data_IF_427770686562
#
_entry.id   IF_427770686562
#
_cell.length_a   1.000
_cell.length_b   1.000
_cell.length_c   1.000
_cell.angle_alpha   90.00
_cell.angle_beta   90.00
_cell.angle_gamma   90.00
#
_symmetry.space_group_name_H-M   'P 1'
#
loop_
_entity.id
_entity.type
_entity.pdbx_description
1 polymer ?
#
# COMPACT_ATOMS: atom_id res chain seq x y z
N UNK A 1 -6.64 -22.13 5.83
CA UNK A 1 -5.85 -22.20 4.91
C UNK A 1 -5.74 -21.07 3.99
N UNK A 2 -4.43 -20.99 4.05
CA UNK A 2 -4.09 -19.38 3.14
C UNK A 2 -4.93 -18.73 1.94
N UNK A 3 -4.94 -17.68 2.00
CA UNK A 3 -5.76 -16.68 0.85
C UNK A 3 -4.83 -15.87 0.32
N UNK A 4 -5.50 -15.55 -0.77
CA UNK A 4 -4.29 -14.03 -1.27
C UNK A 4 -5.62 -12.86 -1.95
N UNK A 5 -5.15 -12.04 -0.98
CA UNK A 5 -5.90 -10.77 -2.00
C UNK A 5 -4.99 -9.69 -2.81
N UNK A 6 -5.76 -9.66 -4.25
CA UNK A 6 -5.00 -9.20 -5.48
C UNK A 6 -5.77 -7.13 -5.33
N UNK A 7 -5.41 -6.34 -5.48
CA UNK A 7 -5.88 -4.96 -5.30
C UNK A 7 -5.33 -4.31 -6.58
N UNK A 8 -5.12 -3.62 -7.12
CA UNK A 8 -4.81 -2.93 -7.91
C UNK A 8 -5.94 -1.60 -7.94
N UNK A 9 -4.81 -0.11 -7.92
CA UNK A 9 -5.46 1.20 -8.10
C UNK A 9 -4.94 2.05 -9.06
N UNK A 10 -5.66 2.51 -9.45
CA UNK A 10 -5.44 3.72 -10.37
C UNK A 10 -4.80 5.32 -9.73
N UNK A 11 -3.72 5.48 -10.18
CA UNK A 11 -3.16 6.87 -9.61
C UNK A 11 -3.30 8.09 -11.37
N UNK A 12 -3.93 8.81 -10.87
CA UNK A 12 -4.07 9.81 -11.65
C UNK A 12 -3.53 11.63 -11.54
N UNK A 13 -2.89 11.59 -10.30
CA UNK A 13 -2.50 12.65 -9.82
C UNK A 13 -0.77 12.24 -9.53
N UNK A 14 -0.20 13.17 -9.77
CA UNK A 14 1.30 13.13 -8.93
C UNK A 14 1.18 13.51 -7.47
N UNK A 15 2.40 13.16 -6.89
CA UNK A 15 2.80 13.69 -5.12
C UNK A 15 2.82 12.26 -4.47
N UNK A 16 2.57 12.52 -3.17
CA UNK A 16 2.53 11.57 -2.10
C UNK A 16 1.40 10.90 -2.14
N UNK A 17 0.77 9.63 -1.76
CA UNK A 17 0.20 8.54 -2.19
C UNK A 17 0.28 7.53 -0.46
N UNK A 18 -1.47 7.34 0.19
CA UNK A 18 -1.36 6.29 0.96
C UNK A 18 -2.64 5.35 0.63
N UNK A 19 -2.16 4.11 0.10
CA UNK A 19 -3.68 3.58 0.10
C UNK A 19 -3.51 2.39 1.64
N UNK A 20 -4.30 2.44 2.14
CA UNK A 20 -5.23 1.96 3.64
C UNK A 20 -5.42 0.18 2.93
N UNK A 21 -5.39 -0.87 3.44
CA UNK A 21 -6.17 -1.84 3.35
C UNK A 21 -6.46 -2.95 4.54
N UNK A 22 -7.63 -2.74 5.03
CA UNK A 22 -8.34 -2.85 6.29
C UNK A 22 -9.41 -1.95 6.94
N UNK A 23 -10.05 -2.46 7.77
CA UNK A 23 -11.22 -1.58 8.48
C UNK A 23 -10.75 -0.66 9.41
N UNK A 24 -10.05 0.64 9.49
CA UNK A 24 -10.07 1.61 10.17
C UNK A 24 -11.06 2.84 9.59
N UNK A 25 -12.49 2.79 9.87
CA UNK A 25 -12.73 4.03 9.76
C UNK A 25 -12.63 5.47 10.03
N UNK A 26 -11.51 5.82 10.83
CA UNK A 26 -10.76 6.84 11.74
C UNK A 26 -9.67 7.55 10.67
N UNK A 27 -9.07 6.58 9.80
CA UNK A 27 -7.93 7.07 9.01
C UNK A 27 -8.70 8.14 7.71
N UNK A 28 -9.69 8.32 7.74
CA UNK A 28 -10.93 8.71 6.93
C UNK A 28 -10.65 10.47 6.97
N UNK A 29 -10.10 10.93 8.10
CA UNK A 29 -9.92 12.21 8.75
C UNK A 29 -8.62 13.19 7.70
N UNK A 30 -7.49 12.40 7.78
CA UNK A 30 -6.85 12.95 7.25
C UNK A 30 -6.54 13.26 5.78
N UNK A 31 -7.58 13.06 5.00
CA UNK A 31 -7.98 13.27 3.75
C UNK A 31 -7.96 14.47 3.20
N UNK A 32 -8.36 15.27 4.00
CA UNK A 32 -8.81 16.82 2.75
C UNK A 32 -7.42 18.01 3.00
N UNK A 33 -6.07 17.71 3.16
CA UNK A 33 -5.80 18.90 3.83
C UNK A 33 -4.87 18.70 2.70
N UNK A 34 -3.87 17.78 1.97
CA UNK A 34 -2.73 17.36 1.65
C UNK A 34 -3.12 16.65 0.13
N UNK A 35 -3.98 16.43 -0.48
CA UNK A 35 -4.24 16.14 -1.86
C UNK A 35 -3.39 14.64 -1.76
N UNK A 36 -4.33 13.61 -1.01
CA UNK A 36 -4.04 12.45 -0.71
C UNK A 36 -4.72 11.55 -1.20
N UNK A 37 -4.32 10.35 -2.17
CA UNK A 37 -5.21 9.79 -2.81
C UNK A 37 -5.33 8.13 -1.27
N UNK A 38 -6.92 7.43 -0.86
CA UNK A 38 -7.21 6.56 -0.08
C UNK A 38 -7.50 5.40 -0.97
N UNK A 39 -7.16 4.24 -0.78
CA UNK A 39 -7.69 2.35 -1.26
C UNK A 39 -8.74 2.79 0.21
N UNK A 40 -10.23 2.79 -0.91
CA UNK A 40 -11.58 1.48 -0.40
C UNK A 40 -11.16 0.61 -0.31
N UNK A 41 -10.71 -0.21 -0.72
CA UNK A 41 -10.90 -1.73 -0.81
C UNK A 41 -9.84 -2.46 0.61
N UNK A 42 -11.16 -2.55 1.52
CA UNK A 42 -10.52 -3.32 2.83
C UNK A 42 -10.34 -5.07 2.82
N UNK A 43 -9.53 -4.78 3.50
CA UNK A 43 -9.66 -6.23 4.30
C UNK A 43 -10.66 -6.27 5.34
N UNK A 44 -11.40 -7.00 4.78
CA UNK A 44 -12.77 -7.11 6.18
C UNK A 44 -12.66 -7.37 7.70
N UNK A 45 -11.91 -8.46 7.78
CA UNK A 45 -11.57 -9.11 8.93
C UNK A 45 -10.53 -9.13 9.52
N UNK A 46 -10.05 -8.77 10.88
CA UNK A 46 -8.50 -9.28 11.30
C UNK A 46 -8.43 -10.64 10.68
N UNK A 47 -6.97 -10.56 10.54
CA UNK A 47 -6.52 -12.20 9.70
C UNK A 47 -5.00 -11.81 10.18
N UNK A 48 -4.62 -12.91 9.71
CA UNK A 48 -3.03 -13.41 10.30
C UNK A 48 -2.42 -12.95 9.03
N UNK A 49 -1.83 -12.10 8.89
CA UNK A 49 -0.87 -11.76 7.32
C UNK A 49 0.59 -12.44 7.13
N UNK A 50 1.00 -13.17 6.46
CA UNK A 50 1.97 -13.74 5.89
C UNK A 50 3.09 -13.18 5.58
N UNK A 51 2.46 -12.37 4.32
CA UNK A 51 2.81 -11.48 3.22
C UNK A 51 2.15 -10.40 2.94
N UNK A 52 2.74 -9.38 2.85
CA UNK A 52 2.01 -7.75 1.88
C UNK A 52 3.54 -7.30 1.51
N UNK A 53 3.23 -7.30 -0.06
CA UNK A 53 3.90 -6.71 -1.41
C UNK A 53 2.73 -5.82 -1.93
N UNK A 54 3.53 -4.55 -2.21
CA UNK A 54 2.94 -3.77 -3.18
C UNK A 54 3.95 -2.88 -4.50
N UNK A 55 3.29 -2.73 -5.03
CA UNK A 55 4.49 -1.85 -6.26
C UNK A 55 3.59 -1.05 -7.43
N UNK A 56 4.90 -0.42 -7.22
CA UNK A 56 4.32 1.08 -8.83
C UNK A 56 4.61 0.03 -10.09
N UNK A 57 3.44 0.56 -11.27
CA UNK A 57 3.29 -0.20 -12.35
C UNK A 57 2.94 1.18 -12.79
N UNK A 58 3.27 1.60 -14.19
CA UNK A 58 3.37 2.89 -15.24
C UNK A 58 2.12 1.68 -16.12
N UNK A 59 1.86 2.99 -16.86
CA UNK A 59 0.63 2.96 -18.12
C UNK A 59 0.41 1.43 -18.83
N UNK A 60 1.43 0.81 -18.93
CA UNK A 60 2.48 -0.10 -19.70
C UNK A 60 1.92 -1.34 -18.77
N UNK A 61 1.51 -1.54 -17.46
CA UNK A 61 1.78 -2.39 -16.49
C UNK A 61 3.02 -3.07 -16.05
N UNK A 62 4.01 -2.13 -16.72
CA UNK A 62 5.29 -2.90 -16.26
C UNK A 62 6.04 -1.96 -15.33
N UNK A 63 6.67 -2.57 -14.30
CA UNK A 63 7.67 -1.67 -13.13
C UNK A 63 7.64 -0.50 -13.21
N UNK A 64 7.22 0.43 -12.43
CA UNK A 64 7.80 1.82 -12.87
C UNK A 64 9.49 2.05 -11.66
N UNK A 65 10.38 1.82 -12.55
CA UNK A 65 11.49 2.26 -12.83
C UNK A 65 12.19 3.49 -11.53
N UNK A 66 12.99 2.66 -10.30
CA UNK A 66 13.42 4.19 -9.28
C UNK A 66 11.81 5.07 -8.68
N UNK A 67 10.60 4.27 -8.64
CA UNK A 67 9.56 4.54 -7.84
C UNK A 67 10.01 4.35 -6.42
N UNK A 68 9.69 4.94 -5.55
CA UNK A 68 9.77 4.62 -4.27
C UNK A 68 8.62 3.68 -3.81
N UNK A 69 8.58 2.57 -2.83
CA UNK A 69 7.56 2.17 -2.31
C UNK A 69 7.86 1.78 -0.99
N UNK A 70 6.50 1.91 0.01
CA UNK A 70 6.90 1.91 1.62
C UNK A 70 5.79 1.11 1.79
N UNK A 71 5.66 -0.12 3.16
CA UNK A 71 5.00 -0.49 3.57
C UNK A 71 5.02 -0.75 4.77
N UNK A 72 3.78 -0.49 5.37
CA UNK A 72 3.54 -0.41 6.81
C UNK A 72 2.18 -1.27 7.10
N UNK A 73 1.80 -0.86 8.56
CA UNK A 73 1.12 -1.56 9.46
C UNK A 73 0.38 -0.29 10.45
N UNK A 74 -0.74 -0.30 10.82
CA UNK A 74 -1.71 1.31 11.92
C UNK A 74 -1.62 0.29 13.45
N UNK A 75 -1.20 1.25 13.99
CA UNK A 75 -1.02 1.07 15.35
C UNK A 75 -2.52 0.87 16.22
N UNK A 76 -2.94 1.45 15.47
CA UNK A 76 -4.48 1.44 16.22
C UNK A 76 -4.82 2.70 16.82
N UNK A 77 -3.54 3.50 17.50
CA UNK A 77 -3.74 4.72 18.23
C UNK A 77 -4.43 5.67 17.14
N UNK A 78 -4.80 6.79 17.95
CA UNK A 78 -5.69 8.12 17.51
C UNK A 78 -4.46 8.52 17.09
N UNK A 79 -4.20 9.18 15.90
CA UNK A 79 -3.75 9.85 15.27
C UNK A 79 -2.27 9.04 14.33
N UNK A 80 -2.70 7.45 14.86
CA UNK A 80 -1.87 6.62 13.54
C UNK A 80 -0.71 6.42 13.39
N UNK A 81 0.46 6.38 14.46
CA UNK A 81 1.79 5.97 14.60
C UNK A 81 1.99 4.47 13.48
N UNK A 82 2.63 4.33 12.51
CA UNK A 82 3.19 3.62 11.51
C UNK A 82 4.04 2.59 12.49
N UNK A 83 3.53 1.37 12.72
CA UNK A 83 4.04 0.32 13.67
C UNK A 83 5.46 0.50 13.10
N UNK A 84 5.43 -0.11 11.78
CA UNK A 84 6.87 -0.59 10.80
C UNK A 84 6.62 -0.28 9.28
N UNK A 85 7.92 0.62 8.90
CA UNK A 85 7.95 0.82 7.74
C UNK A 85 9.27 -0.14 7.15
N UNK A 86 8.92 -0.99 6.29
CA UNK A 86 9.61 -1.34 5.38
C UNK A 86 9.46 -1.03 3.85
N UNK A 87 10.58 -0.15 3.48
CA UNK A 87 10.44 0.43 2.36
C UNK A 87 11.88 0.12 1.32
N UNK A 88 12.04 0.53 0.22
CA UNK A 88 12.39 -0.13 -0.84
C UNK A 88 12.49 1.38 -2.01
N UNK A 89 13.50 1.26 -2.72
CA UNK A 89 13.12 1.69 -4.58
C UNK A 89 13.50 0.24 -4.97
N UNK A 90 12.38 0.81 -6.23
CA UNK A 90 11.82 -0.16 -7.40
C UNK A 90 12.73 -0.14 -8.42
N UNK A 91 14.14 -1.50 -8.39
CA UNK A 91 15.26 -0.92 -9.15
C UNK A 91 14.89 -1.79 -10.17
N UNK A 92 16.01 -1.62 -11.03
CA UNK A 92 15.87 -2.07 -12.64
C UNK A 92 15.60 -3.58 -13.04
N UNK A 93 15.76 -4.25 -12.01
CA UNK A 93 15.82 -5.52 -12.20
C UNK A 93 14.34 -6.93 -12.29
N UNK A 94 13.47 -5.67 -11.69
CA UNK A 94 11.83 -6.55 -12.29
C UNK A 94 11.77 -7.09 -10.15
N UNK A 95 12.35 -6.46 -9.32
CA UNK A 95 12.33 -7.55 -8.24
C UNK A 95 11.12 -6.66 -7.40
N UNK A 96 10.02 -7.14 -6.98
CA UNK A 96 8.84 -6.59 -5.69
C UNK A 96 10.17 -6.38 -4.53
N UNK A 97 10.94 -5.57 -4.56
CA UNK A 97 11.53 -6.12 -3.24
C UNK A 97 11.03 -5.41 -1.88
N UNK A 98 10.07 -4.88 -1.90
CA UNK A 98 8.97 -4.19 -0.28
C UNK A 98 7.91 -5.26 -0.34
N UNK A 99 8.23 -6.36 0.50
CA UNK A 99 7.88 -7.04 1.46
C UNK A 99 7.53 -7.29 2.77
N UNK A 100 6.71 -7.05 3.02
CA UNK A 100 6.67 -7.51 5.13
C UNK A 100 6.35 -8.67 5.26
N UNK A 101 7.10 -9.11 5.81
CA UNK A 101 7.02 -11.00 5.76
C UNK A 101 7.25 -11.18 7.43
N UNK A 102 6.06 -12.34 7.64
CA UNK A 102 5.80 -12.14 9.00
C UNK A 102 4.64 -12.32 9.30
N UNK A 103 4.13 -13.73 10.65
CA UNK A 103 2.69 -13.58 10.74
C UNK A 103 2.85 -11.99 12.10
N UNK A 104 1.37 -11.37 11.17
CA UNK A 104 0.97 -9.96 12.07
C UNK A 104 -0.69 -9.93 11.54
N UNK A 105 -1.06 -9.45 12.62
CA UNK A 105 -2.49 -9.14 13.02
C UNK A 105 -2.70 -8.10 12.11
N UNK A 106 -3.56 -7.71 10.77
CA UNK A 106 -3.78 -6.37 10.56
C UNK A 106 -5.07 -5.58 10.76
N UNK A 107 -5.31 -5.87 12.50
CA UNK A 107 -6.32 -5.67 13.32
C UNK A 107 -6.94 -4.17 12.86
N UNK A 108 -5.55 -3.23 12.43
CA UNK A 108 -5.94 -1.88 12.26
C UNK A 108 -5.58 -1.56 10.82
N UNK A 109 -5.35 -2.16 10.06
CA UNK A 109 -4.78 -2.07 8.38
C UNK A 109 -3.45 -1.89 8.02
N UNK A 110 -3.49 -2.21 7.03
CA UNK A 110 -2.01 -2.29 6.37
C UNK A 110 -2.04 -0.99 5.58
N UNK A 111 -1.05 -0.63 5.19
CA UNK A 111 -0.46 0.83 4.69
C UNK A 111 0.55 0.55 3.05
N UNK A 112 0.54 0.96 1.83
CA UNK A 112 1.14 1.25 1.05
C UNK A 112 1.37 2.81 0.91
N UNK A 113 2.96 2.97 0.96
CA UNK A 113 2.92 4.84 0.88
C UNK A 113 3.78 4.87 -0.37
N UNK A 114 3.56 5.85 -1.23
CA UNK A 114 4.68 6.25 -2.03
C UNK A 114 4.71 7.85 -2.03
N UNK A 115 6.06 7.73 -1.96
CA UNK A 115 6.63 8.91 -1.31
C UNK A 115 6.44 10.00 -2.33
N UNK A 116 7.03 9.79 -3.56
CA UNK A 116 7.06 11.05 -4.52
C UNK A 116 6.60 9.95 -5.77
N UNK A 117 5.20 10.40 -6.71
CA UNK A 117 5.49 10.08 -7.96
C UNK A 117 5.27 11.61 -8.96
N UNK A 118 6.61 11.33 -10.30
CA UNK A 118 6.83 12.39 -10.98
C UNK A 118 5.18 12.91 -11.73
N UNK A 119 5.12 14.33 -11.45
CA UNK A 119 4.10 15.00 -11.68
C UNK A 119 4.56 15.44 -13.41
N UNK A 120 4.57 14.23 -14.00
CA UNK A 120 4.78 14.74 -15.95
C UNK A 120 3.74 13.93 -16.44
N UNK A 121 2.92 14.67 -16.98
CA UNK A 121 1.48 14.59 -17.77
C UNK A 121 1.49 13.81 -18.87
N UNK A 122 0.94 12.61 -19.73
CA UNK A 122 0.17 12.17 -18.90
C UNK A 122 0.83 10.75 -17.94
N UNK A 123 1.35 10.93 -17.25
CA UNK A 123 1.94 9.17 -16.24
C UNK A 123 0.10 8.88 -15.27
N UNK A 124 -0.30 8.36 -16.17
CA UNK A 124 -1.18 7.29 -15.35
C UNK A 124 -0.46 6.10 -14.83
N UNK A 125 -0.43 6.21 -13.44
CA UNK A 125 0.51 5.02 -12.19
C UNK A 125 -0.64 3.95 -12.33
N UNK A 126 -0.12 2.90 -11.73
CA UNK A 126 -1.33 1.68 -11.18
C UNK A 126 -0.26 1.39 -9.46
N UNK A 127 -0.91 0.80 -8.87
CA UNK A 127 -0.13 0.74 -7.58
C UNK A 127 -1.26 -0.80 -7.70
N UNK A 128 -0.18 -1.86 -7.50
CA UNK A 128 -0.45 -3.18 -7.56
C UNK A 128 -0.44 -3.90 -5.76
N UNK A 129 -1.52 -4.17 -5.19
CA UNK A 129 -0.87 -4.55 -3.80
C UNK A 129 -1.54 -6.42 -3.84
N UNK A 130 -0.64 -7.27 -3.16
CA UNK A 130 -0.92 -8.45 -2.99
C UNK A 130 -0.75 -8.75 -1.41
N UNK A 131 -1.75 -9.41 -0.54
CA UNK A 131 -1.78 -9.66 0.92
C UNK A 131 -2.07 -10.99 1.09
N UNK A 132 -1.38 -11.89 1.27
CA UNK A 132 -1.15 -13.12 1.66
C UNK A 132 -1.64 -13.29 3.32
N UNK A 133 -2.85 -14.33 3.97
CA UNK A 133 -3.16 -14.31 5.10
C UNK A 133 -4.19 -15.39 4.94
N UNK A 134 -4.20 -15.41 6.20
CA UNK A 134 -5.38 -16.73 7.38
C UNK A 134 -5.95 -15.80 7.99
N UNK A 135 -7.86 -15.84 7.48
CA UNK A 135 -8.59 -15.37 7.59
C UNK A 135 -8.82 -16.21 9.48
N UNK A 136 -9.61 -15.05 9.97
CA UNK A 136 -9.54 -15.49 11.82
C UNK A 136 -10.85 -16.92 11.36
#
# INVERSE_FOLDING_TARGET
MLKTLTVTHTISIGGSVFYIHGANSQLAMTQRALGWGLSRTPVRDPCKVWAFSSWLLDNAAKLAMGAGVQLGMLTGEIDSALLILKGGIQGTDGDPHVVLRGPFLSDYGLVTHIPELPITPPAVYYVRTVVIYEPA
#
